data_IF_024487616918
#
_entry.id   IF_024487616918
#
_cell.length_a   1.000
_cell.length_b   1.000
_cell.length_c   1.000
_cell.angle_alpha   90.00
_cell.angle_beta   90.00
_cell.angle_gamma   90.00
#
_symmetry.space_group_name_H-M   'P 1'
#
loop_
_entity.id
_entity.type
_entity.pdbx_description
1 polymer ?
#
# COMPACT_ATOMS: atom_id res chain seq x y z
N UNK A 1 -15.72 63.38 13.43
CA UNK A 1 -14.96 62.42 13.99
C UNK A 1 -15.97 61.06 14.03
N UNK A 2 -15.90 60.13 13.29
CA UNK A 2 -16.58 58.43 13.13
C UNK A 2 -15.49 57.53 13.42
N UNK A 3 -15.11 56.93 14.18
CA UNK A 3 -13.98 56.07 14.96
C UNK A 3 -14.14 54.49 13.56
N UNK A 4 -13.08 54.00 13.18
CA UNK A 4 -12.40 53.22 12.32
C UNK A 4 -13.54 51.46 12.79
N UNK A 5 -14.09 50.91 11.75
CA UNK A 5 -14.80 49.73 11.48
C UNK A 5 -13.55 48.49 11.45
N UNK A 6 -13.13 48.01 12.40
CA UNK A 6 -12.20 47.00 12.44
C UNK A 6 -12.76 45.26 11.53
N UNK A 7 -12.53 44.88 10.95
CA UNK A 7 -12.21 43.76 10.09
C UNK A 7 -12.39 42.50 11.06
N UNK A 8 -13.04 41.86 10.55
CA UNK A 8 -12.82 40.46 11.10
C UNK A 8 -12.65 39.68 9.96
N UNK A 9 -10.80 39.03 9.24
CA UNK A 9 -10.77 37.84 8.32
C UNK A 9 -11.13 36.63 8.54
N UNK A 10 -12.10 36.13 8.10
CA UNK A 10 -12.36 34.69 7.23
C UNK A 10 -10.98 33.67 8.01
N UNK A 11 -11.02 33.16 8.96
CA UNK A 11 -9.80 32.28 9.05
C UNK A 11 -9.83 30.86 8.65
N UNK A 12 -9.39 30.41 7.65
CA UNK A 12 -9.59 29.35 6.67
C UNK A 12 -9.13 28.02 8.03
N UNK A 13 -10.56 27.07 7.54
CA UNK A 13 -10.20 25.59 8.33
C UNK A 13 -10.00 24.71 7.05
N UNK A 14 -8.76 24.46 7.10
CA UNK A 14 -7.94 23.53 6.16
C UNK A 14 -8.06 22.32 7.18
N UNK A 15 -8.83 21.73 7.29
CA UNK A 15 -9.00 20.53 7.91
C UNK A 15 -8.33 19.49 6.91
N UNK A 16 -7.32 19.59 6.99
CA UNK A 16 -6.20 18.52 6.43
C UNK A 16 -6.86 16.99 6.63
N UNK A 17 -7.53 16.53 5.40
CA UNK A 17 -7.78 14.81 5.26
C UNK A 17 -6.52 14.18 5.44
N UNK A 18 -5.78 13.96 6.83
CA UNK A 18 -4.77 13.20 7.03
C UNK A 18 -5.13 11.92 6.68
N UNK A 19 -4.72 11.48 5.70
CA UNK A 19 -5.50 9.75 5.39
C UNK A 19 -4.50 8.88 6.42
N UNK A 20 -4.94 8.19 7.36
CA UNK A 20 -4.64 7.46 8.53
C UNK A 20 -2.85 6.24 7.65
N UNK A 21 -1.86 6.78 8.24
CA UNK A 21 -0.67 6.30 7.62
C UNK A 21 -0.66 4.93 9.00
N UNK A 22 -1.35 4.77 9.58
CA UNK A 22 -0.86 3.62 10.43
C UNK A 22 -0.75 1.99 9.81
N UNK A 23 -1.40 1.94 8.69
CA UNK A 23 -1.34 0.67 8.35
C UNK A 23 -0.34 0.57 7.91
N UNK A 24 0.18 1.25 6.84
CA UNK A 24 1.34 1.30 5.53
C UNK A 24 2.29 0.57 6.44
N UNK A 25 2.72 1.52 7.57
CA UNK A 25 4.15 1.11 8.18
C UNK A 25 4.36 -0.12 8.73
N UNK A 26 3.28 -0.86 8.99
CA UNK A 26 3.07 -2.43 9.71
C UNK A 26 3.66 -3.23 8.77
N UNK A 27 3.33 -2.87 7.50
CA UNK A 27 3.39 -4.45 6.23
C UNK A 27 4.96 -3.70 5.42
N UNK A 28 5.46 -2.97 5.67
CA UNK A 28 6.77 -2.68 4.86
C UNK A 28 7.72 -3.45 5.54
N UNK A 29 8.49 -4.19 4.25
CA UNK A 29 9.02 -5.45 4.47
C UNK A 29 9.45 -5.95 3.26
N UNK A 30 10.66 -7.25 3.54
CA UNK A 30 10.63 -8.13 2.54
C UNK A 30 9.80 -9.38 2.98
N UNK A 31 9.28 -9.82 1.83
CA UNK A 31 8.41 -11.08 1.96
C UNK A 31 8.90 -12.19 0.63
N UNK A 32 8.56 -13.69 1.33
CA UNK A 32 8.92 -14.85 -0.09
C UNK A 32 7.53 -15.67 0.18
N UNK A 33 7.07 -16.04 -0.48
CA UNK A 33 6.43 -16.94 -0.65
C UNK A 33 6.75 -18.94 -0.56
N UNK A 34 7.63 -19.03 -0.58
CA UNK A 34 8.54 -19.97 -0.68
C UNK A 34 9.83 -20.08 0.38
N UNK A 35 10.60 -19.26 0.30
CA UNK A 35 11.96 -19.36 1.39
C UNK A 35 12.59 -18.03 1.27
N UNK A 36 12.78 -17.20 2.80
CA UNK A 36 13.28 -16.28 3.09
C UNK A 36 14.75 -16.97 2.96
N UNK A 37 15.27 -17.44 2.34
CA UNK A 37 16.81 -17.28 2.30
C UNK A 37 17.94 -16.41 1.69
N UNK A 38 19.15 -16.52 2.31
CA UNK A 38 19.68 -15.24 1.86
C UNK A 38 20.77 -15.36 0.59
N UNK A 39 20.19 -16.40 -0.17
CA UNK A 39 21.46 -16.76 -1.22
C UNK A 39 20.91 -16.33 -2.66
N UNK A 40 19.81 -16.30 -2.73
CA UNK A 40 18.86 -16.68 -3.95
C UNK A 40 17.47 -15.89 -3.93
N UNK A 41 17.52 -14.91 -4.97
CA UNK A 41 16.27 -14.07 -5.08
C UNK A 41 14.85 -15.16 -5.34
N UNK A 42 14.27 -15.79 -4.89
CA UNK A 42 13.41 -16.28 -5.04
C UNK A 42 12.41 -15.51 -5.84
N UNK A 43 11.47 -16.28 -7.18
CA UNK A 43 10.75 -15.11 -8.24
C UNK A 43 9.63 -14.82 -7.33
N UNK A 44 9.22 -15.56 -6.21
CA UNK A 44 8.14 -15.08 -5.26
C UNK A 44 8.90 -14.33 -4.45
N UNK A 45 9.83 -13.68 -4.44
CA UNK A 45 10.06 -12.36 -3.62
C UNK A 45 8.83 -11.16 -3.70
N UNK A 46 8.41 -10.61 -2.80
CA UNK A 46 7.69 -9.36 -2.74
C UNK A 46 8.06 -8.22 -1.85
N UNK A 47 9.00 -6.84 -1.97
CA UNK A 47 8.55 -6.27 -1.49
C UNK A 47 7.93 -4.92 -1.58
N UNK A 48 8.01 -4.91 -0.13
CA UNK A 48 6.67 -4.04 0.14
C UNK A 48 7.27 -2.06 0.70
N UNK A 49 7.32 -1.59 0.08
CA UNK A 49 7.44 -0.05 0.55
C UNK A 49 6.11 1.22 0.41
N UNK A 50 5.48 0.88 0.77
CA UNK A 50 4.01 1.28 0.96
C UNK A 50 4.14 2.75 0.11
N UNK A 51 3.66 3.21 -0.70
CA UNK A 51 2.14 2.57 -1.49
C UNK A 51 2.92 1.60 -2.52
N UNK A 52 4.21 1.14 -2.95
CA UNK A 52 5.06 0.90 -3.83
C UNK A 52 5.17 -1.05 -3.30
N UNK A 53 4.66 -1.94 -4.01
CA UNK A 53 4.94 -3.68 -4.07
C UNK A 53 6.18 -3.77 -5.31
N UNK A 54 6.79 -4.38 -4.91
CA UNK A 54 7.92 -4.92 -6.00
C UNK A 54 8.30 -6.70 -6.26
N UNK A 55 7.60 -7.18 -6.88
CA UNK A 55 7.55 -8.38 -7.18
C UNK A 55 8.87 -8.71 -8.16
N UNK A 56 9.40 -9.54 -8.25
CA UNK A 56 10.45 -9.95 -9.20
C UNK A 56 10.03 -9.15 -10.34
N UNK A 57 9.48 -9.83 -11.47
CA UNK A 57 9.28 -9.19 -13.11
C UNK A 57 8.38 -7.41 -13.07
N UNK A 58 7.49 -7.69 -11.87
CA UNK A 58 6.56 -6.12 -12.22
C UNK A 58 6.55 -5.39 -10.47
N UNK A 59 6.29 -4.29 -11.14
CA UNK A 59 6.43 -3.42 -9.64
C UNK A 59 4.29 -2.42 -9.50
N UNK A 60 4.19 -2.41 -8.60
CA UNK A 60 2.65 -2.03 -8.73
C UNK A 60 2.87 -0.66 -7.89
N UNK A 61 2.09 -0.21 -8.07
CA UNK A 61 1.48 1.30 -7.12
C UNK A 61 0.10 1.36 -6.32
N UNK A 62 -0.23 1.68 -5.43
CA UNK A 62 -1.22 1.22 -4.60
C UNK A 62 -1.84 2.66 -4.68
N UNK A 63 -3.09 3.03 -5.57
CA UNK A 63 -3.71 4.68 -5.64
C UNK A 63 -5.01 4.53 -5.19
N UNK A 64 -5.71 3.93 -4.81
CA UNK A 64 -6.79 3.78 -3.55
C UNK A 64 -7.57 2.43 -3.11
N UNK A 65 -8.24 2.97 -2.16
CA UNK A 65 -8.76 1.57 -1.06
C UNK A 65 -10.19 1.30 -2.03
N UNK A 66 -10.70 -0.14 -1.91
CA UNK A 66 -11.87 -0.30 -2.73
C UNK A 66 -13.06 0.30 -1.49
N UNK A 67 -14.35 0.50 -1.47
CA UNK A 67 -15.02 0.93 -0.53
C UNK A 67 -15.60 0.02 -0.48
N UNK A 68 -16.43 -0.59 1.16
CA UNK A 68 -16.78 -1.95 1.42
C UNK A 68 -15.91 -2.99 1.30
N UNK A 69 -14.62 -3.28 1.11
CA UNK A 69 -14.00 -4.40 0.93
C UNK A 69 -12.75 -3.94 1.84
N UNK A 70 -12.63 -4.72 2.78
CA UNK A 70 -11.44 -4.72 3.95
C UNK A 70 -9.99 -5.06 3.29
N UNK A 71 -9.32 -3.77 3.26
CA UNK A 71 -7.77 -3.86 2.53
C UNK A 71 -7.63 -4.83 1.39
N UNK A 72 -8.51 -4.01 0.81
CA UNK A 72 -8.84 -3.84 -0.63
C UNK A 72 -8.05 -2.84 -1.23
N UNK A 73 -7.48 -3.07 -2.03
CA UNK A 73 -7.25 -1.67 -3.03
C UNK A 73 -7.11 -1.77 -5.05
N UNK A 74 -7.06 -1.02 -5.22
CA UNK A 74 -6.47 -0.68 -6.74
C UNK A 74 -5.11 -0.88 -6.87
N UNK A 75 -4.09 -1.40 -7.34
CA UNK A 75 -2.68 -0.98 -8.13
C UNK A 75 -3.10 -1.24 -9.24
N UNK A 76 -1.75 -0.57 -9.67
CA UNK A 76 -1.02 0.01 -11.22
C UNK A 76 -0.10 -0.48 -11.09
N UNK A 77 -0.23 -1.33 -12.45
CA UNK A 77 1.64 -2.13 -12.09
C UNK A 77 2.38 -1.76 -13.90
N UNK A 78 3.41 -2.55 -13.71
CA UNK A 78 4.43 -2.61 -15.25
C UNK A 78 5.65 -3.34 -14.28
N UNK A 79 5.41 -4.15 -15.86
CA UNK A 79 6.29 -5.31 -16.21
C UNK A 79 6.60 -5.55 -16.83
N UNK A 80 7.60 -6.16 -17.96
CA UNK A 80 7.86 -6.58 -19.18
C UNK A 80 7.52 -6.02 -20.36
N UNK A 81 7.32 -4.50 -20.21
CA UNK A 81 6.66 -3.83 -20.94
C UNK A 81 5.20 -3.54 -21.22
N UNK A 82 5.15 -4.26 -20.51
CA UNK A 82 3.29 -3.93 -20.37
C UNK A 82 2.99 -2.86 -18.91
N UNK A 83 1.32 -2.39 -19.26
CA UNK A 83 0.61 -1.67 -17.91
C UNK A 83 -0.54 -2.66 -17.73
N UNK A 84 -0.80 -2.74 -16.42
CA UNK A 84 -1.99 -2.87 -16.47
C UNK A 84 -2.63 -2.49 -15.20
N UNK A 85 -3.83 -2.54 -14.50
CA UNK A 85 -4.96 -2.29 -13.48
C UNK A 85 -5.17 -3.80 -12.62
N UNK A 86 -4.76 -3.67 -11.47
CA UNK A 86 -5.68 -4.96 -11.14
C UNK A 86 -6.19 -4.48 -9.53
N UNK A 87 -7.01 -5.24 -8.74
CA UNK A 87 -7.31 -5.15 -7.21
C UNK A 87 -6.22 -6.10 -6.49
N UNK A 88 -5.87 -6.05 -5.55
CA UNK A 88 -4.89 -6.24 -4.38
C UNK A 88 -5.74 -6.70 -2.97
N UNK A 89 -5.90 -7.32 -2.60
CA UNK A 89 -6.07 -7.52 -0.79
C UNK A 89 -5.35 -8.29 -0.36
N UNK A 90 -5.04 -7.86 1.07
CA UNK A 90 -3.56 -7.77 1.64
C UNK A 90 -4.16 -7.61 2.97
N UNK A 91 -3.84 -9.17 3.65
CA UNK A 91 -4.42 -9.55 4.59
C UNK A 91 -3.31 -9.64 5.87
N UNK A 92 -2.91 -8.93 6.95
CA UNK A 92 -1.82 -9.03 7.78
C UNK A 92 -2.15 -10.46 9.15
N UNK A 93 -1.31 -10.98 8.53
CA UNK A 93 -1.65 -12.25 10.03
C UNK A 93 -0.83 -12.45 11.08
N UNK A 94 -0.74 -12.57 12.22
CA UNK A 94 0.00 -12.79 13.39
C UNK A 94 1.24 -13.23 13.03
N UNK A 95 2.44 -12.65 13.39
CA UNK A 95 3.82 -12.96 13.19
C UNK A 95 4.28 -11.51 11.91
N UNK A 96 3.53 -11.04 11.51
CA UNK A 96 3.82 -10.18 10.61
C UNK A 96 4.33 -10.44 8.49
N UNK A 97 3.82 -11.75 8.86
CA UNK A 97 3.28 -12.62 7.54
C UNK A 97 2.26 -12.03 7.07
N UNK A 98 2.22 -12.09 5.63
CA UNK A 98 0.70 -11.50 4.87
C UNK A 98 0.16 -13.01 4.12
N UNK A 99 -1.37 -12.75 3.62
CA UNK A 99 -2.15 -13.63 2.57
C UNK A 99 -2.07 -12.14 1.46
N UNK A 100 -2.20 -12.63 0.39
CA UNK A 100 -1.91 -11.66 -0.52
C UNK A 100 -3.50 -12.45 -1.85
N UNK A 101 -4.45 -11.48 -2.14
CA UNK A 101 -5.16 -11.86 -2.90
C UNK A 101 -4.86 -11.09 -4.18
N UNK A 102 -5.05 -11.76 -5.21
CA UNK A 102 -4.98 -11.00 -6.93
C UNK A 102 -5.26 -11.80 -7.91
N UNK A 103 -6.66 -11.28 -8.52
CA UNK A 103 -7.33 -12.02 -9.96
C UNK A 103 -8.00 -13.05 -8.81
N UNK A 104 -8.14 -13.47 -7.76
CA UNK A 104 -8.92 -14.54 -6.98
C UNK A 104 -7.66 -15.42 -6.15
N UNK A 105 -6.61 -15.27 -6.60
CA UNK A 105 -5.34 -16.37 -6.14
C UNK A 105 -4.83 -15.84 -4.71
N UNK A 106 -5.25 -16.60 -4.05
CA UNK A 106 -4.58 -16.08 -2.59
C UNK A 106 -3.07 -17.30 -2.87
N UNK A 107 -1.81 -16.22 -2.09
CA UNK A 107 -0.67 -16.53 -1.91
C UNK A 107 -0.34 -16.00 -0.39
N UNK A 108 -0.10 -16.88 0.23
CA UNK A 108 0.72 -16.78 1.54
C UNK A 108 2.11 -16.47 1.56
N UNK A 109 2.56 -15.26 2.18
CA UNK A 109 4.11 -14.36 2.08
C UNK A 109 4.19 -14.45 3.97
N UNK A 110 5.48 -15.20 3.54
CA UNK A 110 6.70 -15.13 5.04
C UNK A 110 7.42 -13.71 4.99
N UNK A 111 7.26 -12.80 6.22
CA UNK A 111 7.92 -12.23 6.52
C UNK A 111 9.54 -12.07 6.27
N UNK A 112 10.28 -11.75 5.73
CA UNK A 112 12.04 -12.78 6.38
C UNK A 112 12.55 -11.48 6.98
N UNK A 113 13.54 -11.82 7.61
CA UNK A 113 14.32 -10.70 8.51
C UNK A 113 16.04 -10.98 8.21
#
# INVERSE_FOLDING_TARGET
MPLPRISFSTLALCAGLFASPALAQAINGQYDAYSCHSGSISDSVLRITWPTLSFHESTCTISESIAGAENTYLMHCSGEGEYWASQIRITPQVGGDLVINIRGSDTAFRRCH
#
